data_IF_733682724144
#
_entry.id   IF_733682724144
#
_cell.length_a   1.000
_cell.length_b   1.000
_cell.length_c   1.000
_cell.angle_alpha   90.00
_cell.angle_beta   90.00
_cell.angle_gamma   90.00
#
_symmetry.space_group_name_H-M   'P 1'
#
loop_
_entity.id
_entity.type
_entity.pdbx_description
1 polymer ?
#
# COMPACT_ATOMS: atom_id res chain seq x y z
N UNK A 1 -9.06 -26.43 20.75
CA UNK A 1 -7.86 -27.33 20.65
C UNK A 1 -7.89 -28.38 21.67
N UNK A 2 -7.16 -29.17 21.20
CA UNK A 2 -7.36 -30.53 22.42
C UNK A 2 -6.41 -30.12 22.94
N UNK A 3 -6.16 -30.50 24.27
CA UNK A 3 -5.27 -30.74 25.84
C UNK A 3 -4.07 -30.69 25.70
N UNK A 4 -3.83 -32.13 24.04
CA UNK A 4 -2.68 -32.86 23.79
C UNK A 4 -1.62 -32.25 22.48
N UNK A 5 -2.36 -30.90 22.24
CA UNK A 5 -1.55 -30.46 21.29
C UNK A 5 -0.08 -30.13 22.14
N UNK A 6 1.07 -30.52 21.46
CA UNK A 6 2.52 -31.02 22.03
C UNK A 6 3.29 -29.38 21.98
N UNK A 7 2.51 -28.91 21.37
CA UNK A 7 3.48 -27.30 20.95
C UNK A 7 3.04 -26.25 22.04
N UNK A 8 2.07 -26.58 22.65
CA UNK A 8 1.78 -25.38 23.71
C UNK A 8 1.82 -25.89 25.05
N UNK A 9 2.49 -25.12 25.96
CA UNK A 9 3.01 -25.92 27.60
C UNK A 9 1.86 -25.42 28.20
N UNK A 10 0.76 -26.11 29.17
CA UNK A 10 -0.12 -26.36 29.77
C UNK A 10 0.22 -25.39 30.69
N UNK A 11 0.92 -25.52 31.57
CA UNK A 11 1.45 -24.06 32.62
C UNK A 11 1.56 -23.40 32.24
N UNK A 12 1.80 -22.88 30.82
CA UNK A 12 2.05 -21.61 30.12
C UNK A 12 0.54 -21.23 29.91
N UNK A 13 -0.58 -21.77 29.31
CA UNK A 13 -1.96 -21.91 28.97
C UNK A 13 -2.64 -21.38 30.09
N UNK A 14 -2.29 -22.01 31.39
CA UNK A 14 -2.90 -21.94 32.78
C UNK A 14 -2.28 -20.33 33.22
N UNK A 15 -1.13 -19.85 33.24
CA UNK A 15 -0.49 -18.66 33.51
C UNK A 15 -1.23 -17.24 32.50
N UNK A 16 -1.43 -17.82 31.13
CA UNK A 16 -1.70 -16.79 30.50
C UNK A 16 -3.06 -16.71 30.77
N UNK A 17 -4.12 -17.47 30.60
CA UNK A 17 -5.82 -17.24 31.40
C UNK A 17 -5.65 -16.67 32.50
N UNK A 18 -5.10 -17.10 34.32
CA UNK A 18 -5.10 -16.88 34.69
C UNK A 18 -4.42 -14.57 34.65
N UNK A 19 -3.79 -14.17 34.02
CA UNK A 19 -3.02 -12.82 34.03
C UNK A 19 -4.30 -12.16 32.79
N UNK A 20 -5.61 -13.32 32.24
CA UNK A 20 -6.30 -12.27 30.96
C UNK A 20 -7.42 -12.17 31.54
N UNK A 21 -8.11 -13.19 32.50
CA UNK A 21 -9.33 -13.34 32.67
C UNK A 21 -9.52 -13.36 34.24
N UNK A 22 -9.08 -12.81 35.53
CA UNK A 22 -8.72 -13.02 36.73
C UNK A 22 -7.88 -12.08 37.12
N UNK A 23 -9.07 -10.79 37.04
CA UNK A 23 -8.35 -9.67 38.04
C UNK A 23 -8.33 -10.15 39.68
N UNK A 24 -9.06 -11.47 39.89
CA UNK A 24 -9.59 -11.44 41.25
C UNK A 24 -9.11 -12.72 41.79
N UNK A 25 -7.91 -12.92 41.99
CA UNK A 25 -7.45 -13.94 43.43
C UNK A 25 -8.04 -15.35 42.81
N UNK A 26 -8.39 -15.61 41.89
CA UNK A 26 -9.24 -17.14 42.01
C UNK A 26 -8.04 -18.32 41.42
N UNK A 27 -8.16 -19.30 42.14
CA UNK A 27 -7.08 -20.00 42.13
C UNK A 27 -7.70 -21.24 41.54
N UNK A 28 -7.29 -21.59 40.10
CA UNK A 28 -7.34 -22.59 39.20
C UNK A 28 -6.67 -23.78 39.51
N UNK A 29 -7.47 -24.79 39.62
CA UNK A 29 -7.30 -26.34 39.40
C UNK A 29 -5.94 -26.63 39.20
N UNK A 30 -4.82 -27.55 39.22
CA UNK A 30 -3.57 -27.76 38.57
C UNK A 30 -3.65 -28.38 37.34
N UNK A 31 -4.97 -29.25 37.00
CA UNK A 31 -5.45 -29.43 35.27
C UNK A 31 -6.98 -28.76 35.05
N UNK A 32 -6.93 -28.05 35.00
CA UNK A 32 -8.33 -26.62 34.59
C UNK A 32 -9.01 -27.05 33.31
N UNK A 33 -8.29 -28.03 32.44
CA UNK A 33 -8.86 -27.88 30.92
C UNK A 33 -9.50 -29.11 31.14
N UNK A 34 -10.58 -29.08 30.26
CA UNK A 34 -12.10 -29.95 30.19
C UNK A 34 -12.28 -30.33 28.81
N UNK A 35 -12.76 -31.42 28.39
CA UNK A 35 -12.75 -31.56 26.87
C UNK A 35 -13.84 -30.73 26.39
N UNK A 36 -14.32 -30.15 25.24
CA UNK A 36 -15.63 -29.27 25.01
C UNK A 36 -16.92 -30.05 24.92
N UNK A 37 -17.53 -29.29 26.23
CA UNK A 37 -18.86 -30.06 26.55
C UNK A 37 -19.66 -28.81 26.29
N UNK A 38 -20.62 -29.00 25.61
CA UNK A 38 -21.62 -27.40 25.25
C UNK A 38 -22.52 -27.13 26.90
N UNK A 39 -23.03 -28.17 27.29
CA UNK A 39 -24.07 -27.88 28.40
C UNK A 39 -23.04 -27.60 29.74
N UNK A 40 -21.67 -27.00 29.46
CA UNK A 40 -20.93 -26.63 30.41
C UNK A 40 -20.51 -25.22 30.36
N UNK A 41 -21.24 -24.67 29.62
CA UNK A 41 -21.15 -23.04 29.10
C UNK A 41 -21.73 -22.28 30.45
N UNK A 42 -23.87 -23.43 30.17
CA UNK A 42 -24.04 -22.72 31.02
C UNK A 42 -23.87 -22.15 32.96
N UNK A 43 -22.84 -23.24 32.90
CA UNK A 43 -22.38 -23.33 34.57
C UNK A 43 -21.37 -22.35 34.37
N UNK A 44 -20.74 -21.71 33.61
CA UNK A 44 -19.93 -19.98 33.69
C UNK A 44 -18.91 -20.91 33.46
N UNK A 45 -18.39 -22.32 32.79
CA UNK A 45 -16.91 -22.19 32.37
C UNK A 45 -16.93 -21.68 30.61
N UNK A 46 -15.48 -20.81 30.74
CA UNK A 46 -14.74 -20.22 30.15
C UNK A 46 -13.87 -21.03 28.78
N UNK A 47 -14.44 -20.72 27.11
CA UNK A 47 -14.13 -21.46 26.22
C UNK A 47 -12.85 -21.02 25.98
N UNK A 48 -11.52 -21.52 25.49
CA UNK A 48 -10.86 -20.95 25.82
C UNK A 48 -10.57 -21.28 23.85
N UNK A 49 -11.15 -20.62 23.24
CA UNK A 49 -11.56 -19.83 22.03
C UNK A 49 -9.95 -19.96 21.14
N UNK A 50 -10.42 -20.02 19.77
CA UNK A 50 -8.90 -19.65 19.13
C UNK A 50 -8.32 -18.10 18.83
N UNK A 51 -9.23 -17.03 19.40
CA UNK A 51 -9.12 -16.06 19.30
C UNK A 51 -8.47 -15.53 20.95
N UNK A 52 -8.58 -16.38 21.81
CA UNK A 52 -7.67 -16.64 23.13
C UNK A 52 -6.30 -17.24 22.82
N UNK A 53 -6.08 -18.03 22.05
CA UNK A 53 -4.75 -19.13 21.48
C UNK A 53 -3.90 -17.20 20.58
N UNK A 54 -4.50 -16.83 19.37
CA UNK A 54 -4.05 -15.92 18.93
C UNK A 54 -3.26 -14.71 19.68
N UNK A 55 -4.61 -14.38 20.64
CA UNK A 55 -3.23 -13.39 21.59
C UNK A 55 -2.36 -13.91 22.55
N UNK A 56 -2.62 -14.76 22.85
CA UNK A 56 -1.59 -15.60 23.59
C UNK A 56 -0.24 -15.57 22.37
N UNK A 57 -0.79 -16.22 21.52
CA UNK A 57 0.95 -16.17 20.52
C UNK A 57 1.43 -14.65 20.07
N UNK A 58 0.64 -13.51 20.30
CA UNK A 58 1.41 -12.20 20.21
C UNK A 58 1.98 -11.61 21.63
N UNK A 59 1.81 -12.67 22.80
CA UNK A 59 2.20 -11.97 23.91
C UNK A 59 3.80 -12.39 23.99
N UNK A 60 4.07 -11.34 24.29
CA UNK A 60 6.03 -11.50 24.66
C UNK A 60 6.27 -12.40 25.46
N UNK A 61 5.48 -12.84 26.70
CA UNK A 61 5.82 -13.78 27.16
C UNK A 61 5.97 -15.11 26.80
N UNK A 62 4.68 -15.72 25.83
CA UNK A 62 4.66 -16.80 24.88
C UNK A 62 5.74 -16.70 24.14
N UNK A 63 6.52 -15.85 23.85
CA UNK A 63 7.67 -15.70 22.44
C UNK A 63 8.69 -15.85 23.30
N UNK A 64 9.21 -15.65 24.35
CA UNK A 64 10.29 -15.85 25.18
C UNK A 64 10.03 -17.64 25.58
N UNK A 65 9.19 -17.89 26.10
CA UNK A 65 9.00 -19.39 26.73
C UNK A 65 9.18 -20.45 25.41
N UNK A 66 8.76 -19.76 24.02
CA UNK A 66 8.34 -20.93 23.21
C UNK A 66 9.74 -21.30 22.08
N UNK A 67 9.67 -22.57 22.42
CA UNK A 67 11.07 -23.18 21.61
C UNK A 67 10.78 -23.38 20.06
N UNK A 68 11.93 -23.39 19.34
CA UNK A 68 11.95 -23.86 18.03
C UNK A 68 11.48 -25.16 17.89
N UNK A 69 11.79 -26.25 18.65
CA UNK A 69 11.16 -27.10 18.99
C UNK A 69 9.61 -27.33 18.80
N UNK A 70 9.53 -26.70 19.72
CA UNK A 70 7.78 -26.34 20.02
C UNK A 70 7.30 -25.40 18.67
N UNK A 71 7.84 -24.82 17.89
CA UNK A 71 7.16 -24.15 16.73
C UNK A 71 7.74 -24.87 15.66
N UNK A 72 8.24 -25.59 15.67
CA UNK A 72 7.90 -27.13 14.36
C UNK A 72 6.77 -28.00 14.59
N UNK A 73 6.25 -28.33 15.90
CA UNK A 73 5.47 -29.24 16.05
C UNK A 73 4.68 -28.30 16.13
N UNK A 74 4.00 -27.16 16.29
CA UNK A 74 3.11 -25.84 15.64
C UNK A 74 2.75 -25.81 13.92
N UNK A 75 3.96 -25.47 13.07
CA UNK A 75 3.87 -25.66 11.97
C UNK A 75 3.42 -27.07 11.15
N UNK A 76 3.32 -28.32 12.06
CA UNK A 76 2.98 -30.27 11.59
C UNK A 76 1.96 -29.80 11.92
N UNK A 77 0.94 -29.17 13.30
CA UNK A 77 -0.45 -29.01 13.61
C UNK A 77 -1.08 -28.23 12.39
N UNK A 78 -0.94 -27.50 11.90
CA UNK A 78 -1.62 -26.38 11.45
C UNK A 78 -1.55 -26.80 9.82
N UNK A 79 -0.51 -27.70 9.78
CA UNK A 79 -0.19 -28.17 8.48
C UNK A 79 -1.49 -29.59 8.70
N UNK A 80 -1.45 -30.47 9.57
CA UNK A 80 -2.45 -31.77 9.92
C UNK A 80 -3.99 -30.84 9.52
N UNK A 81 -4.49 -29.62 10.51
CA UNK A 81 -5.22 -29.26 10.61
C UNK A 81 -5.84 -28.62 9.07
N UNK A 82 -4.66 -28.44 8.64
CA UNK A 82 -5.35 -27.68 6.70
C UNK A 82 -5.25 -29.38 6.11
N UNK A 83 -4.62 -30.06 6.06
CA UNK A 83 -5.39 -31.07 5.48
C UNK A 83 -6.41 -31.91 5.67
N UNK A 84 -6.92 -31.60 7.10
CA UNK A 84 -8.11 -32.15 7.64
C UNK A 84 -9.40 -31.27 7.00
N UNK A 85 -9.21 -29.74 6.94
CA UNK A 85 -10.23 -28.94 6.65
C UNK A 85 -10.12 -28.77 5.27
N UNK A 86 -9.52 -29.47 4.24
CA UNK A 86 -9.27 -29.77 2.30
C UNK A 86 -10.60 -31.05 2.91
N UNK A 87 -10.73 -31.92 3.46
CA UNK A 87 -11.66 -33.32 3.39
C UNK A 87 -12.89 -32.94 4.35
N UNK A 88 -12.76 -32.18 5.16
CA UNK A 88 -14.32 -31.91 5.85
C UNK A 88 -14.29 -30.49 6.05
N UNK A 89 -16.21 -30.28 6.05
CA UNK A 89 -17.21 -28.96 5.57
C UNK A 89 -17.13 -27.99 7.30
N UNK A 90 -15.87 -28.73 8.27
CA UNK A 90 -16.41 -28.45 9.44
C UNK A 90 -15.21 -27.38 9.71
N UNK A 91 -15.53 -25.92 9.98
CA UNK A 91 -14.91 -24.50 10.53
C UNK A 91 -13.37 -24.54 9.93
N UNK A 92 -13.39 -23.71 8.74
CA UNK A 92 -12.11 -23.37 7.98
C UNK A 92 -11.62 -22.68 8.96
N UNK A 93 -10.72 -22.99 9.69
CA UNK A 93 -9.61 -22.20 10.98
C UNK A 93 -8.67 -21.28 9.93
N UNK A 94 -8.89 -20.29 10.35
CA UNK A 94 -8.23 -19.07 8.90
C UNK A 94 -6.55 -18.80 9.48
N UNK A 95 -5.71 -19.94 8.94
CA UNK A 95 -4.48 -19.87 9.34
C UNK A 95 -3.33 -18.20 9.42
N UNK A 96 -4.09 -17.99 8.11
CA UNK A 96 -3.37 -17.19 7.78
C UNK A 96 -3.07 -15.74 8.46
N UNK A 97 -4.50 -15.59 9.69
CA UNK A 97 -4.60 -14.81 10.52
C UNK A 97 -3.50 -15.05 11.97
N UNK A 98 -3.29 -16.33 11.76
CA UNK A 98 -2.57 -16.52 13.47
C UNK A 98 -1.15 -16.58 12.94
N UNK A 99 -0.52 -16.15 14.11
CA UNK A 99 0.91 -15.71 14.25
C UNK A 99 1.73 -16.97 14.48
N UNK A 100 2.13 -17.81 13.60
CA UNK A 100 2.73 -19.54 13.79
C UNK A 100 4.28 -19.50 13.80
N UNK A 101 4.62 -18.72 12.47
CA UNK A 101 5.87 -18.91 12.19
C UNK A 101 6.60 -17.88 12.88
N UNK A 102 7.97 -18.50 13.80
CA UNK A 102 8.77 -17.75 14.32
C UNK A 102 10.05 -17.09 13.32
N UNK A 103 10.40 -16.00 13.88
CA UNK A 103 11.27 -15.46 13.30
C UNK A 103 12.63 -15.32 13.87
N UNK A 104 13.39 -14.72 12.74
CA UNK A 104 14.87 -14.54 13.33
C UNK A 104 15.13 -14.07 14.79
N UNK A 105 14.02 -13.20 15.43
CA UNK A 105 14.31 -13.01 16.41
C UNK A 105 13.68 -13.34 17.88
N UNK A 106 13.22 -14.70 17.35
CA UNK A 106 12.29 -15.42 18.31
C UNK A 106 11.00 -15.11 18.48
N UNK A 107 10.10 -14.33 17.49
CA UNK A 107 8.52 -14.22 17.78
C UNK A 107 7.92 -15.02 16.85
N UNK A 108 7.14 -14.81 17.27
CA UNK A 108 5.98 -15.76 16.25
C UNK A 108 5.12 -14.72 15.72
N UNK A 109 5.22 -14.86 13.63
CA UNK A 109 4.79 -13.59 12.98
C UNK A 109 3.49 -14.38 12.45
N UNK A 110 2.79 -13.52 11.58
CA UNK A 110 1.97 -14.06 10.55
C UNK A 110 2.92 -14.19 9.31
N UNK A 111 2.16 -15.06 8.17
CA UNK A 111 2.68 -15.52 7.20
C UNK A 111 2.97 -14.38 6.21
N UNK A 112 1.79 -13.25 5.93
CA UNK A 112 2.36 -12.14 4.96
C UNK A 112 3.15 -11.55 5.44
N UNK A 113 3.89 -11.71 6.71
CA UNK A 113 4.94 -10.81 7.17
C UNK A 113 6.05 -11.15 7.27
N UNK A 114 6.53 -12.20 6.79
CA UNK A 114 7.75 -13.13 7.26
C UNK A 114 8.20 -13.63 5.77
N UNK A 115 9.41 -13.58 5.65
CA UNK A 115 10.07 -13.88 4.34
C UNK A 115 11.44 -15.35 4.35
N UNK A 116 10.91 -16.61 3.66
CA UNK A 116 12.41 -17.28 3.70
C UNK A 116 13.54 -16.43 3.18
N UNK A 117 14.62 -16.94 4.27
CA UNK A 117 16.11 -16.20 4.03
C UNK A 117 16.56 -17.10 2.27
N UNK A 118 16.90 -16.04 1.74
CA UNK A 118 17.76 -16.39 0.33
C UNK A 118 18.93 -17.15 0.48
N UNK A 119 19.25 -18.29 -0.31
CA UNK A 119 20.40 -19.52 0.62
C UNK A 119 21.74 -18.55 -0.26
N UNK A 120 21.92 -17.67 -0.27
CA UNK A 120 23.61 -17.45 -1.33
C UNK A 120 23.81 -15.99 -0.75
N UNK A 121 23.55 -15.39 0.34
CA UNK A 121 24.13 -13.77 0.60
C UNK A 121 23.50 -14.13 1.89
N UNK A 122 25.02 -13.85 3.08
CA UNK A 122 24.83 -13.69 4.02
C UNK A 122 23.98 -12.52 4.71
N UNK A 123 22.76 -13.05 5.14
CA UNK A 123 21.84 -12.03 5.66
C UNK A 123 22.70 -11.25 7.21
N UNK A 124 23.68 -10.72 7.03
CA UNK A 124 24.40 -9.74 7.88
C UNK A 124 23.23 -8.63 7.83
N UNK A 125 22.31 -8.74 8.51
CA UNK A 125 21.48 -7.47 8.84
C UNK A 125 22.20 -6.43 8.50
N UNK A 126 21.30 -6.05 7.25
CA UNK A 126 21.25 -4.24 7.65
C UNK A 126 20.69 -3.44 8.19
N UNK A 127 21.47 -3.01 9.01
CA UNK A 127 20.79 -1.53 10.29
C UNK A 127 20.08 -0.94 9.46
N UNK A 128 18.08 -0.62 10.06
CA UNK A 128 17.50 0.24 9.41
C UNK A 128 16.33 -1.03 8.75
N UNK A 129 15.74 -2.23 8.43
CA UNK A 129 15.05 -2.73 7.87
C UNK A 129 14.43 -3.50 9.21
N UNK A 130 13.10 -3.53 9.20
CA UNK A 130 12.17 -3.87 10.41
C UNK A 130 11.54 -5.39 9.58
N UNK A 131 12.47 -6.08 8.89
CA UNK A 131 11.89 -7.47 7.86
C UNK A 131 11.88 -8.53 8.90
N UNK A 132 10.73 -9.51 8.53
CA UNK A 132 11.06 -10.81 9.13
C UNK A 132 11.51 -11.67 8.30
N UNK A 133 12.35 -12.75 8.77
CA UNK A 133 12.92 -14.07 7.87
C UNK A 133 12.72 -14.83 9.07
N UNK A 134 12.41 -15.97 8.19
CA UNK A 134 11.99 -17.33 8.96
C UNK A 134 12.98 -17.58 10.07
N UNK A 135 13.13 -18.24 11.09
CA UNK A 135 14.26 -18.51 11.95
C UNK A 135 15.71 -19.58 11.09
N UNK A 136 16.19 -19.14 11.43
CA UNK A 136 17.41 -20.38 10.56
C UNK A 136 17.23 -21.45 10.61
N UNK A 137 17.13 -21.87 12.25
CA UNK A 137 17.15 -23.28 12.27
C UNK A 137 16.15 -24.27 12.19
N UNK A 138 14.82 -23.29 11.70
CA UNK A 138 13.05 -23.69 11.23
C UNK A 138 13.43 -23.79 10.00
N UNK A 139 14.46 -22.79 9.12
CA UNK A 139 14.54 -22.53 7.76
C UNK A 139 15.38 -23.89 7.35
N UNK A 140 16.45 -24.45 8.31
CA UNK A 140 16.93 -25.84 7.62
C UNK A 140 15.93 -27.05 7.86
N UNK A 141 15.30 -27.07 8.74
CA UNK A 141 14.44 -28.24 8.94
C UNK A 141 13.43 -28.18 7.76
N UNK A 142 12.74 -26.78 7.38
CA UNK A 142 12.39 -26.89 6.04
C UNK A 142 12.85 -27.49 5.33
N UNK A 143 14.45 -27.23 4.52
CA UNK A 143 14.75 -27.72 3.47
C UNK A 143 15.17 -29.04 3.61
N UNK A 144 15.10 -29.96 4.49
CA UNK A 144 15.13 -31.56 4.30
C UNK A 144 14.15 -31.93 3.86
N UNK A 145 14.38 -33.17 3.29
CA UNK A 145 13.67 -33.82 2.27
C UNK A 145 12.24 -33.81 2.73
N UNK A 146 12.35 -34.71 4.17
CA UNK A 146 10.70 -35.44 4.47
C UNK A 146 10.08 -33.70 4.79
N UNK A 147 10.27 -32.75 4.76
CA UNK A 147 9.02 -31.63 5.15
C UNK A 147 9.35 -30.86 4.21
N UNK A 148 9.95 -31.17 2.88
CA UNK A 148 9.15 -30.51 1.84
C UNK A 148 7.60 -29.99 1.46
N UNK A 149 7.06 -31.26 1.71
CA UNK A 149 5.53 -30.81 1.77
C UNK A 149 4.99 -29.64 2.78
N UNK A 150 5.56 -29.36 3.43
CA UNK A 150 5.62 -27.89 4.82
C UNK A 150 6.19 -27.15 4.51
N UNK A 151 6.92 -26.92 3.73
CA UNK A 151 7.42 -26.04 2.78
C UNK A 151 7.00 -25.52 2.09
N UNK A 152 6.46 -26.33 0.81
CA UNK A 152 5.44 -26.06 -0.30
C UNK A 152 4.09 -25.18 0.41
N UNK A 153 3.52 -26.00 1.05
CA UNK A 153 2.03 -25.35 2.29
C UNK A 153 2.74 -23.96 2.29
N UNK A 154 3.63 -23.89 3.08
CA UNK A 154 4.34 -22.69 3.75
C UNK A 154 4.08 -21.46 2.55
N UNK A 155 4.46 -21.94 1.47
CA UNK A 155 4.67 -21.25 0.00
C UNK A 155 3.36 -20.37 -0.63
N UNK A 156 2.31 -21.89 -0.53
CA UNK A 156 0.84 -21.77 -1.02
C UNK A 156 0.38 -20.88 0.06
N UNK A 157 0.69 -20.54 1.19
CA UNK A 157 0.50 -19.35 2.36
C UNK A 157 0.85 -18.41 2.22
N UNK A 158 1.36 -17.77 1.02
CA UNK A 158 2.02 -17.36 0.75
C UNK A 158 3.79 -16.50 1.44
N UNK A 159 4.30 -17.25 1.93
CA UNK A 159 5.72 -16.78 2.50
C UNK A 159 6.69 -17.71 1.32
N UNK A 160 7.58 -16.33 1.28
CA UNK A 160 8.16 -16.36 -0.38
C UNK A 160 9.38 -15.88 0.00
N UNK A 161 10.58 -16.47 -0.77
CA UNK A 161 12.40 -15.86 -0.69
C UNK A 161 11.56 -14.09 -0.82
N UNK A 162 12.81 -13.54 -0.45
CA UNK A 162 12.55 -12.05 -0.78
C UNK A 162 13.42 -11.92 -1.84
N UNK A 163 12.75 -11.30 -3.00
CA UNK A 163 12.85 -10.64 -4.57
C UNK A 163 12.29 -9.99 -4.56
N UNK A 164 13.22 -8.36 -5.29
CA UNK A 164 12.57 -7.35 -5.52
C UNK A 164 10.84 -7.34 -5.70
N UNK A 165 10.26 -8.41 -6.56
CA UNK A 165 9.07 -8.21 -6.57
C UNK A 165 8.38 -8.91 -5.21
N UNK A 166 8.86 -9.64 -5.02
CA UNK A 166 7.73 -9.80 -3.21
C UNK A 166 8.14 -8.92 -2.36
N UNK A 167 9.23 -8.05 -2.28
CA UNK A 167 9.13 -6.68 -1.35
C UNK A 167 8.56 -5.10 -1.44
N UNK A 168 8.40 -5.68 -3.27
CA UNK A 168 7.07 -4.43 -4.08
C UNK A 168 5.76 -4.77 -3.07
N UNK A 169 5.25 -6.16 -3.88
CA UNK A 169 4.57 -6.56 -3.44
C UNK A 169 3.59 -6.59 -1.71
N UNK A 170 4.41 -6.69 -0.82
CA UNK A 170 4.26 -7.07 0.61
C UNK A 170 4.23 -6.23 1.62
N UNK A 171 5.50 -5.08 0.61
CA UNK A 171 6.02 -3.73 1.90
C UNK A 171 5.34 -2.50 1.16
N UNK A 172 5.83 -2.19 -0.40
CA UNK A 172 5.77 -0.80 -0.88
C UNK A 172 4.78 -0.76 -1.29
N UNK A 173 3.19 -1.86 -1.45
CA UNK A 173 2.23 -1.63 -2.10
C UNK A 173 1.38 -1.19 -0.74
N UNK A 174 1.22 -2.41 0.12
CA UNK A 174 0.39 -2.30 1.01
C UNK A 174 0.90 -0.61 2.29
N UNK A 175 2.28 -0.32 1.86
CA UNK A 175 2.32 0.98 2.78
C UNK A 175 2.51 2.44 1.92
N UNK A 176 1.97 2.05 0.46
CA UNK A 176 1.92 3.22 -0.48
C UNK A 176 1.88 4.71 -0.44
N UNK A 177 1.38 4.86 0.76
CA UNK A 177 0.56 6.21 1.07
C UNK A 177 1.90 6.87 2.56
N UNK A 178 2.41 6.09 2.83
CA UNK A 178 3.70 6.52 3.83
C UNK A 178 5.09 5.74 4.09
N UNK A 179 5.51 4.87 2.71
CA UNK A 179 6.53 4.43 2.15
C UNK A 179 8.14 5.82 1.67
N UNK A 180 7.13 6.15 0.89
CA UNK A 180 7.51 7.54 0.23
C UNK A 180 8.37 8.57 1.34
N UNK A 181 9.61 8.74 1.39
CA UNK A 181 10.27 10.72 2.00
C UNK A 181 11.10 10.96 1.19
N UNK A 182 11.01 12.39 1.64
CA UNK A 182 12.05 13.08 0.48
C UNK A 182 13.28 12.14 0.72
N UNK A 183 13.99 11.74 1.45
CA UNK A 183 15.46 11.33 1.51
C UNK A 183 15.35 9.65 0.42
N UNK A 184 14.35 9.11 0.42
CA UNK A 184 14.19 7.57 -0.30
C UNK A 184 13.28 7.56 -1.13
N UNK A 185 12.65 8.80 -1.58
CA UNK A 185 11.79 9.01 -2.99
C UNK A 185 12.23 8.64 -4.22
N UNK A 186 13.47 9.35 -4.25
CA UNK A 186 14.48 9.28 -5.75
C UNK A 186 14.99 7.49 -6.29
N UNK A 187 15.86 7.08 -4.88
CA UNK A 187 16.45 6.05 -4.94
C UNK A 187 14.67 4.47 -5.01
N UNK A 188 13.74 5.00 -4.32
CA UNK A 188 13.10 4.11 -4.54
C UNK A 188 12.25 3.76 -6.46
N UNK A 189 11.77 5.10 -6.00
CA UNK A 189 11.58 5.15 -7.89
C UNK A 189 12.03 4.48 -8.94
N UNK A 190 13.57 4.73 -8.98
CA UNK A 190 14.88 4.46 -9.64
C UNK A 190 14.66 2.77 -9.75
N UNK A 191 14.95 2.27 -8.83
CA UNK A 191 14.57 0.81 -8.11
C UNK A 191 13.32 0.42 -8.63
N UNK A 192 12.04 0.66 -8.67
CA UNK A 192 11.14 0.40 -9.38
C UNK A 192 11.10 0.40 -10.50
N UNK A 193 11.73 1.75 -11.30
CA UNK A 193 11.82 1.64 -13.14
C UNK A 193 12.96 0.50 -13.47
N UNK A 194 14.25 -0.25 -13.06
CA UNK A 194 14.67 -0.73 -13.32
C UNK A 194 14.36 -2.21 -13.44
N UNK A 195 13.40 -2.47 -12.18
CA UNK A 195 11.86 -3.66 -12.21
C UNK A 195 11.15 -3.83 -13.50
N UNK A 196 10.82 -2.46 -13.61
CA UNK A 196 9.60 -2.44 -14.76
C UNK A 196 10.36 -2.81 -16.37
N UNK A 197 11.75 -1.89 -16.15
CA UNK A 197 12.34 -2.23 -17.30
C UNK A 197 12.83 -3.71 -17.70
N UNK A 198 12.74 -4.31 -16.82
CA UNK A 198 13.79 -5.88 -16.46
C UNK A 198 12.34 -7.07 -16.87
N UNK A 199 11.04 -6.01 -17.17
CA UNK A 199 10.02 -6.79 -17.66
C UNK A 199 9.52 -7.40 -15.72
N UNK A 200 9.75 -7.36 -14.91
CA UNK A 200 9.65 -7.83 -13.34
C UNK A 200 7.91 -7.34 -13.13
N UNK A 201 8.19 -6.31 -13.24
CA UNK A 201 6.79 -5.84 -12.62
C UNK A 201 6.16 -5.19 -13.91
N UNK A 202 4.99 -4.46 -13.98
CA UNK A 202 4.09 -3.91 -14.97
C UNK A 202 2.93 -3.67 -14.79
N UNK A 203 1.85 -3.33 -15.84
CA UNK A 203 0.94 -2.50 -15.10
C UNK A 203 -0.25 -2.96 -14.49
N UNK A 204 0.08 -4.63 -13.86
CA UNK A 204 -1.02 -4.82 -13.03
C UNK A 204 -0.40 -4.36 -11.84
N UNK A 205 1.20 -4.39 -11.09
CA UNK A 205 1.68 -3.82 -9.92
C UNK A 205 1.74 -2.21 -9.46
N UNK A 206 2.26 -1.55 -11.61
CA UNK A 206 2.70 -0.23 -11.47
C UNK A 206 0.84 0.30 -10.77
N UNK A 207 -0.32 -0.17 -11.74
CA UNK A 207 -1.43 0.85 -10.94
C UNK A 207 -2.28 0.36 -9.91
N UNK A 208 -1.11 -0.46 -8.94
CA UNK A 208 -1.66 -0.22 -7.43
C UNK A 208 -0.86 0.94 -6.55
N UNK A 209 0.06 1.39 -7.10
CA UNK A 209 1.18 2.41 -6.85
C UNK A 209 0.57 3.96 -6.81
N UNK A 210 -0.93 4.11 -7.40
CA UNK A 210 -1.35 5.11 -7.62
C UNK A 210 -1.19 6.18 -6.07
N UNK A 211 -1.34 5.88 -5.03
CA UNK A 211 -1.31 5.94 -4.01
C UNK A 211 0.08 6.29 -3.33
N UNK A 212 1.10 5.81 -3.96
CA UNK A 212 2.52 6.17 -3.52
C UNK A 212 2.91 7.55 -3.66
N UNK A 213 3.87 8.11 -2.54
CA UNK A 213 3.97 9.54 -3.07
C UNK A 213 5.04 9.69 -4.43
N UNK A 214 5.13 9.87 -5.15
CA UNK A 214 6.23 11.14 -5.75
C UNK A 214 6.51 12.27 -5.82
N UNK A 215 8.02 13.14 -6.24
CA UNK A 215 8.69 14.05 -5.59
C UNK A 215 7.57 15.46 -7.20
N UNK A 216 7.19 16.66 -6.34
CA UNK A 216 6.44 17.23 -6.98
C UNK A 216 8.13 18.18 -7.62
N UNK A 217 7.96 18.96 -8.65
CA UNK A 217 9.18 19.98 -9.61
C UNK A 217 9.88 21.17 -8.31
N UNK A 218 9.10 21.51 -6.85
CA UNK A 218 9.12 22.07 -5.60
C UNK A 218 9.85 21.64 -4.91
N UNK A 219 9.70 19.98 -4.94
CA UNK A 219 9.70 19.48 -3.54
C UNK A 219 9.18 18.77 -2.35
N UNK A 220 8.12 18.93 -2.95
CA UNK A 220 7.13 18.05 -1.96
C UNK A 220 6.74 17.29 -2.53
N UNK A 221 6.04 16.03 -1.67
CA UNK A 221 5.26 14.84 -1.98
C UNK A 221 3.95 14.46 -1.81
N UNK A 222 3.52 14.00 -3.53
CA UNK A 222 2.34 13.81 -3.19
C UNK A 222 2.16 12.70 -4.50
N UNK A 223 0.68 11.79 -3.69
CA UNK A 223 0.34 10.90 -4.63
C UNK A 223 0.54 10.56 -6.01
N UNK A 224 0.59 9.67 -6.52
CA UNK A 224 0.96 9.70 -8.33
C UNK A 224 0.21 9.81 -9.23
N UNK A 225 -1.62 9.43 -8.76
CA UNK A 225 -2.79 9.85 -9.34
C UNK A 225 -3.02 11.71 -9.12
N UNK A 226 -2.64 12.13 -8.11
CA UNK A 226 -2.78 13.37 -8.91
C UNK A 226 -1.64 14.56 -9.04
N UNK A 227 -0.37 13.50 -10.09
CA UNK A 227 0.47 14.30 -10.83
C UNK A 227 0.19 14.82 -12.32
N UNK A 228 0.83 15.48 -13.15
CA UNK A 228 0.68 15.86 -14.21
C UNK A 228 1.94 15.67 -14.41
N UNK A 229 2.35 15.63 -15.71
CA UNK A 229 3.59 15.74 -16.44
C UNK A 229 4.08 16.73 -16.20
N UNK A 230 5.64 16.74 -16.15
CA UNK A 230 6.57 18.58 -16.07
C UNK A 230 6.67 19.00 -17.45
N UNK A 231 6.53 20.36 -17.85
CA UNK A 231 6.89 20.16 -19.27
C UNK A 231 8.67 19.80 -19.80
N UNK A 232 9.39 19.39 -19.11
CA UNK A 232 10.62 18.21 -19.45
C UNK A 232 10.04 17.19 -20.13
N UNK A 233 9.18 16.44 -19.62
CA UNK A 233 8.67 14.99 -19.80
C UNK A 233 8.06 15.44 -21.71
N UNK A 234 7.65 16.48 -21.87
CA UNK A 234 7.52 16.98 -23.47
C UNK A 234 5.52 16.26 -23.39
N UNK A 235 5.21 16.98 -22.57
CA UNK A 235 3.31 16.59 -22.63
C UNK A 235 2.54 17.05 -24.10
N UNK A 236 1.77 16.78 -24.01
CA UNK A 236 0.60 17.14 -25.34
C UNK A 236 0.94 18.27 -25.36
N UNK A 237 0.36 18.85 -23.86
CA UNK A 237 -0.08 20.46 -23.59
C UNK A 237 0.82 20.66 -22.22
N UNK A 238 1.90 21.71 -22.67
CA UNK A 238 3.08 22.19 -21.66
C UNK A 238 2.23 23.12 -21.17
N UNK A 239 1.96 23.09 -19.43
CA UNK A 239 1.19 24.01 -18.73
C UNK A 239 1.81 24.26 -17.66
N UNK A 240 2.99 23.54 -17.32
CA UNK A 240 3.78 23.82 -16.13
C UNK A 240 4.09 25.54 -15.70
N UNK A 241 4.79 26.23 -17.03
CA UNK A 241 4.66 27.58 -16.58
C UNK A 241 3.50 28.59 -16.53
N UNK A 242 2.52 27.86 -16.71
CA UNK A 242 1.33 28.83 -16.07
C UNK A 242 0.64 28.08 -14.85
N UNK A 243 0.98 27.14 -14.40
CA UNK A 243 0.24 26.64 -13.14
C UNK A 243 1.11 26.23 -11.97
N UNK A 244 2.69 26.07 -12.62
CA UNK A 244 3.41 26.50 -11.39
C UNK A 244 3.39 27.00 -10.38
N UNK A 245 2.96 28.42 -10.86
CA UNK A 245 2.56 29.21 -9.51
C UNK A 245 1.77 29.15 -8.98
N UNK A 246 1.03 28.21 -8.94
CA UNK A 246 -0.65 28.62 -7.97
C UNK A 246 -0.75 27.07 -7.41
N UNK A 247 -0.06 25.57 -8.28
CA UNK A 247 -0.05 24.73 -8.05
C UNK A 247 1.08 23.69 -7.56
N UNK A 248 1.12 23.14 -7.00
CA UNK A 248 2.66 22.00 -6.78
C UNK A 248 1.96 21.05 -7.40
N UNK A 249 1.71 20.55 -8.32
CA UNK A 249 1.35 19.14 -9.00
C UNK A 249 1.72 18.65 -10.76
N UNK A 250 3.03 18.55 -10.73
CA UNK A 250 3.82 18.66 -11.54
C UNK A 250 4.85 17.41 -11.11
N UNK A 251 5.01 16.54 -11.79
CA UNK A 251 6.23 15.46 -11.40
C UNK A 251 7.84 16.46 -11.58
N UNK A 252 8.60 15.98 -10.74
CA UNK A 252 9.83 16.57 -10.95
C UNK A 252 10.53 15.37 -12.06
N UNK A 253 11.42 15.85 -12.70
CA UNK A 253 12.65 15.60 -13.48
C UNK A 253 13.20 15.10 -12.84
N UNK A 254 13.74 14.97 -11.95
CA UNK A 254 15.05 14.55 -10.80
C UNK A 254 14.95 13.37 -10.97
N UNK A 255 14.26 12.60 -10.99
CA UNK A 255 14.16 10.93 -11.62
C UNK A 255 14.30 10.59 -12.49
N UNK A 256 14.89 11.56 -13.69
CA UNK A 256 15.45 11.43 -15.07
C UNK A 256 16.76 11.61 -15.15
N UNK A 257 17.02 13.08 -14.25
CA UNK A 257 18.51 13.29 -14.10
C UNK A 257 19.33 12.93 -13.43
N UNK A 258 18.80 12.39 -12.40
CA UNK A 258 19.48 11.83 -11.49
C UNK A 258 20.31 10.52 -11.54
N UNK A 259 19.98 9.60 -12.93
CA UNK A 259 21.14 8.82 -13.18
C UNK A 259 22.10 9.58 -14.41
N UNK A 260 23.28 10.22 -14.19
CA UNK A 260 24.33 10.41 -15.22
C UNK A 260 25.06 9.47 -15.95
N UNK A 261 24.10 8.88 -16.65
CA UNK A 261 24.78 8.27 -17.51
C UNK A 261 23.69 7.99 -18.71
N UNK A 262 23.93 8.66 -19.80
CA UNK A 262 23.05 8.21 -21.20
C UNK A 262 21.73 8.71 -21.32
N UNK A 263 20.80 9.71 -20.79
CA UNK A 263 19.91 9.76 -21.52
C UNK A 263 19.94 10.05 -22.62
N UNK A 264 19.93 8.77 -23.31
CA UNK A 264 19.21 9.12 -24.97
C UNK A 264 17.98 8.84 -25.13
N UNK A 265 17.39 9.62 -25.79
CA UNK A 265 16.23 9.73 -26.16
C UNK A 265 14.89 9.10 -26.21
N UNK A 266 15.84 7.37 -26.19
CA UNK A 266 14.93 6.00 -26.11
C UNK A 266 14.03 6.03 -24.43
N UNK A 267 14.89 6.06 -23.23
CA UNK A 267 14.70 6.58 -22.02
C UNK A 267 13.41 7.16 -21.62
N UNK A 268 13.30 8.27 -21.96
CA UNK A 268 12.25 9.48 -21.85
C UNK A 268 10.83 8.71 -22.16
N UNK A 269 10.35 7.77 -22.92
CA UNK A 269 9.29 7.75 -23.36
C UNK A 269 9.21 6.10 -22.38
N UNK A 270 10.30 5.40 -22.17
CA UNK A 270 9.81 4.46 -20.87
C UNK A 270 9.38 4.85 -20.03
N UNK A 271 10.23 5.95 -19.20
CA UNK A 271 10.03 6.90 -18.28
C UNK A 271 8.56 7.34 -17.99
N UNK A 272 8.04 8.03 -18.83
CA UNK A 272 6.41 8.54 -19.00
C UNK A 272 5.81 7.48 -19.18
N UNK A 273 5.67 6.02 -19.97
CA UNK A 273 4.79 4.56 -20.01
C UNK A 273 4.93 4.33 -18.27
N UNK A 274 6.10 4.58 -17.60
CA UNK A 274 6.41 3.68 -16.07
C UNK A 274 5.14 4.88 -15.07
N UNK A 275 5.56 6.06 -15.58
CA UNK A 275 5.17 6.91 -14.53
C UNK A 275 3.42 7.23 -14.99
N UNK A 276 3.22 6.97 -16.89
CA UNK A 276 1.29 6.54 -17.00
C UNK A 276 1.04 5.36 -16.37
N UNK A 277 1.57 4.41 -16.09
CA UNK A 277 1.19 2.74 -15.72
C UNK A 277 0.98 3.45 -14.27
N UNK A 278 1.49 3.99 -13.34
CA UNK A 278 1.68 4.36 -12.01
C UNK A 278 0.12 5.32 -11.77
N UNK A 279 -0.33 5.91 -13.02
CA UNK A 279 -1.44 7.00 -13.08
C UNK A 279 -0.88 8.41 -12.84
N UNK A 280 0.34 9.09 -13.02
CA UNK A 280 0.86 10.06 -13.66
C UNK A 280 -0.06 10.29 -15.07
N UNK A 281 -0.78 11.75 -14.62
CA UNK A 281 -1.77 11.99 -15.48
C UNK A 281 -1.19 12.88 -16.75
N UNK A 282 -1.24 12.37 -18.54
CA UNK A 282 -0.83 12.96 -19.21
C UNK A 282 -1.78 13.77 -20.20
N UNK A 283 -3.11 14.00 -20.30
CA UNK A 283 -4.10 14.48 -20.23
C UNK A 283 -4.87 15.41 -19.55
N UNK A 284 -4.74 16.95 -19.19
CA UNK A 284 -6.03 17.21 -18.48
C UNK A 284 -7.46 17.26 -19.30
N UNK A 285 -8.43 16.84 -18.33
CA UNK A 285 -9.59 16.40 -19.29
C UNK A 285 -10.63 17.68 -19.66
N UNK A 286 -11.11 17.78 -21.03
CA UNK A 286 -11.39 18.75 -21.35
C UNK A 286 -13.23 18.54 -20.79
N UNK A 287 -13.95 19.60 -19.93
CA UNK A 287 -14.70 20.29 -20.07
C UNK A 287 -15.33 20.92 -20.73
N UNK A 288 -15.79 20.65 -22.09
CA UNK A 288 -16.76 21.25 -22.93
C UNK A 288 -17.77 22.01 -21.88
N UNK A 289 -17.85 23.43 -22.28
CA UNK A 289 -19.45 23.82 -22.24
C UNK A 289 -19.88 24.65 -23.58
N UNK A 290 -20.82 23.79 -24.15
CA UNK A 290 -21.33 24.27 -25.47
C UNK A 290 -22.60 25.20 -24.98
N UNK A 291 -22.55 26.68 -24.76
CA UNK A 291 -23.39 27.97 -24.93
C UNK A 291 -23.94 28.33 -25.97
N UNK A 292 -25.00 27.88 -26.04
CA UNK A 292 -25.76 28.48 -27.28
C UNK A 292 -26.18 29.95 -27.02
N UNK A 293 -26.16 30.73 -25.70
CA UNK A 293 -26.28 31.94 -25.47
C UNK A 293 -25.47 32.62 -24.78
N UNK A 294 -25.74 33.62 -24.56
CA UNK A 294 -24.46 34.27 -23.48
C UNK A 294 -24.77 33.81 -22.01
N UNK A 295 -23.72 33.45 -21.27
CA UNK A 295 -23.68 33.44 -19.81
C UNK A 295 -23.50 34.14 -18.74
N UNK A 296 -24.55 34.37 -17.89
CA UNK A 296 -25.03 35.42 -16.79
C UNK A 296 -23.48 35.46 -16.40
N UNK A 297 -23.57 36.29 -15.76
CA UNK A 297 -22.53 36.34 -14.07
C UNK A 297 -22.88 35.06 -12.96
N UNK A 298 -23.83 35.26 -13.18
CA UNK A 298 -24.42 34.05 -11.85
C UNK A 298 -23.98 32.39 -12.30
N UNK A 299 -24.13 32.47 -13.60
CA UNK A 299 -23.96 31.11 -14.31
C UNK A 299 -22.62 30.67 -14.11
N UNK A 300 -21.50 31.75 -14.85
CA UNK A 300 -20.39 31.52 -14.74
C UNK A 300 -19.75 31.44 -13.51
N UNK A 301 -20.07 32.24 -12.44
CA UNK A 301 -19.94 31.82 -10.82
C UNK A 301 -20.46 30.12 -10.45
N UNK A 302 -21.10 29.74 -10.80
CA UNK A 302 -21.52 28.18 -11.16
C UNK A 302 -21.11 27.56 -11.59
N UNK A 303 -20.28 27.86 -12.75
CA UNK A 303 -18.90 26.86 -13.48
C UNK A 303 -17.36 27.72 -12.54
N UNK A 304 -17.64 28.52 -11.57
CA UNK A 304 -16.27 28.27 -10.56
C UNK A 304 -15.30 29.35 -11.02
N UNK A 305 -15.81 30.48 -12.19
CA UNK A 305 -15.13 31.49 -12.68
C UNK A 305 -15.03 32.78 -11.09
N UNK A 306 -13.71 33.28 -11.22
CA UNK A 306 -13.67 34.02 -9.99
C UNK A 306 -15.01 35.32 -9.92
N UNK A 307 -15.27 35.47 -8.69
CA UNK A 307 -16.25 36.19 -8.81
C UNK A 307 -15.78 37.88 -8.99
N UNK A 308 -14.62 38.02 -8.46
CA UNK A 308 -13.67 39.23 -8.87
C UNK A 308 -13.35 39.67 -10.08
N UNK A 309 -13.08 38.86 -10.86
CA UNK A 309 -13.23 38.52 -12.57
C UNK A 309 -14.58 39.08 -13.12
N UNK A 310 -15.38 38.05 -12.65
CA UNK A 310 -16.61 38.73 -13.53
C UNK A 310 -17.58 39.70 -13.12
N UNK A 311 -17.38 40.07 -12.05
CA UNK A 311 -17.96 41.53 -11.49
C UNK A 311 -16.94 42.86 -11.67
N UNK A 312 -15.50 42.67 -12.28
CA UNK A 312 -14.92 43.95 -12.82
C UNK A 312 -15.18 44.20 -14.31
N UNK A 313 -15.51 45.94 -14.03
CA UNK A 313 -16.08 46.76 -15.09
C UNK A 313 -14.80 46.17 -16.16
N UNK A 314 -15.67 46.29 -17.38
CA UNK A 314 -14.61 46.06 -18.62
C UNK A 314 -14.50 47.98 -19.34
N UNK A 315 -13.53 48.08 -19.90
CA UNK A 315 -12.90 49.11 -20.63
C UNK A 315 -14.81 50.10 -21.08
N UNK A 316 -15.41 49.53 -21.23
CA UNK A 316 -16.72 49.88 -21.72
C UNK A 316 -17.55 50.25 -20.64
N UNK A 317 -17.43 49.99 -19.20
CA UNK A 317 -18.33 50.02 -18.36
C UNK A 317 -19.45 49.16 -18.56
N UNK A 318 -19.44 48.11 -18.68
CA UNK A 318 -20.30 46.47 -18.81
C UNK A 318 -19.23 45.83 -17.67
N UNK A 319 -20.19 45.50 -17.27
CA UNK A 319 -19.66 44.17 -16.42
C UNK A 319 -18.82 42.95 -17.68
N UNK A 320 -17.91 42.41 -16.84
CA UNK A 320 -16.94 41.36 -17.87
C UNK A 320 -18.07 40.09 -18.30
N UNK A 321 -18.52 39.64 -17.88
CA UNK A 321 -19.16 38.71 -18.25
C UNK A 321 -20.42 39.28 -19.63
N UNK A 322 -20.91 40.28 -19.19
CA UNK A 322 -21.53 40.68 -20.37
C UNK A 322 -21.35 41.58 -21.38
N UNK A 323 -19.47 41.99 -21.28
CA UNK A 323 -18.68 42.80 -22.03
C UNK A 323 -18.30 41.97 -23.33
N UNK A 324 -18.52 40.40 -23.45
CA UNK A 324 -17.37 39.27 -24.36
C UNK A 324 -18.02 38.84 -24.85
N UNK A 325 -19.46 39.55 -25.66
CA UNK A 325 -19.92 38.95 -27.22
C UNK A 325 -19.14 38.83 -27.98
N UNK A 326 -18.85 38.10 -28.43
CA UNK A 326 -17.88 37.92 -29.66
C UNK A 326 -16.58 38.23 -29.83
N UNK A 327 -15.63 38.20 -28.64
CA UNK A 327 -14.31 38.32 -28.56
C UNK A 327 -13.58 37.22 -28.87
N UNK A 328 -12.66 37.24 -29.94
CA UNK A 328 -11.63 36.41 -29.59
C UNK A 328 -9.92 37.02 -28.89
N UNK A 329 -9.69 36.43 -28.04
CA UNK A 329 -8.54 36.48 -27.43
C UNK A 329 -7.94 36.38 -26.01
N UNK A 330 -6.56 35.98 -26.11
CA UNK A 330 -6.25 34.67 -24.92
C UNK A 330 -5.15 35.79 -23.89
N UNK A 331 -5.84 35.63 -22.52
CA UNK A 331 -5.03 35.50 -21.29
C UNK A 331 -6.19 34.91 -20.18
N UNK A 332 -6.82 34.23 -19.90
CA UNK A 332 -7.59 33.95 -18.66
C UNK A 332 -7.13 32.66 -17.86
N UNK A 333 -5.97 32.72 -17.60
CA UNK A 333 -5.67 31.48 -16.89
C UNK A 333 -5.05 32.24 -14.99
N UNK A 334 -5.36 33.40 -15.05
CA UNK A 334 -5.05 33.75 -13.62
C UNK A 334 -6.20 34.54 -12.55
N UNK A 335 -7.39 33.75 -13.18
CA UNK A 335 -9.04 34.14 -12.56
C UNK A 335 -9.76 33.58 -12.49
N UNK A 336 -9.40 31.91 -12.75
CA UNK A 336 -10.30 30.91 -11.94
C UNK A 336 -10.15 30.79 -10.34
N UNK A 337 -11.47 30.50 -9.94
CA UNK A 337 -11.23 30.09 -8.36
C UNK A 337 -11.02 28.50 -8.44
N UNK A 338 -9.85 27.65 -8.07
CA UNK A 338 -9.96 26.77 -7.71
C UNK A 338 -9.68 25.51 -9.02
N UNK A 339 -8.35 25.25 -9.45
CA UNK A 339 -8.38 24.06 -10.22
C UNK A 339 -9.27 24.09 -11.71
N UNK A 340 -9.48 24.96 -12.08
CA UNK A 340 -9.74 25.45 -13.79
C UNK A 340 -9.37 25.95 -14.23
N UNK A 341 -9.54 26.28 -15.56
CA UNK A 341 -8.63 27.27 -16.81
C UNK A 341 -9.00 26.80 -17.97
N UNK A 342 -9.66 28.56 -18.73
CA UNK A 342 -10.43 28.34 -19.73
C UNK A 342 -9.50 28.75 -21.22
N UNK A 343 -9.45 27.61 -22.63
CA UNK A 343 -9.04 27.88 -23.25
C UNK A 343 -10.34 27.88 -24.75
N UNK A 344 -9.85 28.87 -25.27
CA UNK A 344 -11.00 29.00 -26.57
C UNK A 344 -10.17 27.96 -28.21
N UNK A 345 -11.28 27.14 -28.35
CA UNK A 345 -10.47 26.44 -29.67
C UNK A 345 -11.92 26.60 -30.44
N UNK A 346 -11.61 27.33 -31.56
CA UNK A 346 -13.33 27.64 -32.65
C UNK A 346 -13.77 28.38 -31.71
N UNK A 347 -13.83 29.07 -31.14
CA UNK A 347 -15.52 29.20 -30.54
C UNK A 347 -16.07 28.65 -29.69
N UNK A 348 -15.84 27.51 -29.27
CA UNK A 348 -16.05 26.81 -27.78
C UNK A 348 -15.07 27.20 -26.57
N UNK A 349 -15.65 27.27 -25.38
CA UNK A 349 -15.20 27.64 -24.18
C UNK A 349 -14.36 26.60 -23.78
N UNK A 350 -13.72 25.87 -23.62
CA UNK A 350 -12.96 24.78 -22.85
C UNK A 350 -12.41 25.35 -21.74
N UNK A 351 -13.11 24.28 -20.44
CA UNK A 351 -12.65 24.49 -19.22
C UNK A 351 -12.36 22.92 -19.04
N UNK A 352 -10.78 23.59 -18.49
CA UNK A 352 -9.74 22.01 -18.24
C UNK A 352 -10.09 21.98 -16.64
N UNK A 353 -10.63 20.74 -16.26
CA UNK A 353 -10.81 20.08 -14.93
C UNK A 353 -9.86 18.95 -14.33
N UNK A 354 -9.43 19.23 -12.81
CA UNK A 354 -8.47 18.14 -12.37
C UNK A 354 -9.41 17.37 -12.32
N UNK A 355 -9.44 16.15 -12.44
CA UNK A 355 -10.37 14.89 -11.64
C UNK A 355 -10.03 14.89 -10.04
N UNK A 356 -11.05 14.76 -8.98
CA UNK A 356 -10.93 14.29 -7.64
C UNK A 356 -10.35 13.36 -7.44
#
# INVERSE_FOLDING_TARGET
MSKQSSFINIRFMRQFIISKCLENNLTLAEDPFIDDDHNLTELGVHIFSWDFCIEMFKSKKFNKSHSIEQNKRMIEYFYSKWLESERTTDMKLNIEQIPFLMDQNNRLQLTKYIYFPVETIGNSGGTGCKESFVNENIFHWLNEYQNSKLKEWLQMLGITERTDLTFLLKTIIPNSTTYINRENAIATIEKLFVLFQKGIIGKNELGQLKTLKLLTTRGALRPAEKFYFSDKFNPQLPLEVYLETIQDIFLSFDYVTSNLSCVEKENLSEWRRFFSMMGVHENLYLIKFDFDHIITSDEAIQYEFSPDYVLRPSPNGRRIANAYSGLKIISFLQHTTGKTFCVKVNGIFCVLYHSR
#
